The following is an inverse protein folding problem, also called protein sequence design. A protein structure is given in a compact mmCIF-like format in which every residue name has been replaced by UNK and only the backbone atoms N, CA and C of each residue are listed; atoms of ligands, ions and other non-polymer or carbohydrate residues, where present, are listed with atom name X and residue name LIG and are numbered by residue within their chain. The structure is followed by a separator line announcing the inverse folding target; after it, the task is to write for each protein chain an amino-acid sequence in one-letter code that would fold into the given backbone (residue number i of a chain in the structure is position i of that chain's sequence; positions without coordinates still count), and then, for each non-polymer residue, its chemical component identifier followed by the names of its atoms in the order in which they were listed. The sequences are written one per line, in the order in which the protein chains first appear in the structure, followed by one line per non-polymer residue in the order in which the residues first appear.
data_IF_363711062309
#
_entry.id   IF_363711062309
#
_cell.length_a   1.000
_cell.length_b   1.000
_cell.length_c   1.000
_cell.angle_alpha   90.00
_cell.angle_beta   90.00
_cell.angle_gamma   90.00
#
_symmetry.space_group_name_H-M   'P 1'
#
loop_
_entity.id
_entity.type
_entity.pdbx_description
1 polymer ?
#
# COMPACT_ATOMS: atom_id res chain seq x y z
N UNK A 1 -5.31 -10.08 13.05
CA UNK A 1 -5.06 -8.76 12.42
C UNK A 1 -5.31 -7.78 13.52
N UNK A 2 -4.86 -6.82 13.16
CA UNK A 2 -4.80 -5.63 13.89
C UNK A 2 -4.56 -4.35 13.13
N UNK A 3 -5.60 -3.60 13.46
CA UNK A 3 -5.80 -2.12 12.70
C UNK A 3 -4.40 -1.36 13.67
N UNK A 4 -4.15 -0.43 12.39
CA UNK A 4 -3.20 0.92 12.31
C UNK A 4 -3.45 1.29 11.72
N UNK A 5 -3.74 2.63 12.38
CA UNK A 5 -4.13 4.17 11.73
C UNK A 5 -2.69 4.77 11.35
N UNK A 6 -2.58 5.50 10.35
CA UNK A 6 -1.79 6.54 9.47
C UNK A 6 -2.39 8.02 9.64
N UNK A 7 -2.58 8.25 10.43
CA UNK A 7 -2.94 9.68 10.72
C UNK A 7 -2.73 11.11 10.12
N UNK A 8 -1.18 11.33 9.91
CA UNK A 8 -0.16 12.09 9.49
C UNK A 8 -0.21 11.97 8.24
N UNK A 9 -0.49 13.36 7.66
CA UNK A 9 0.03 13.49 5.22
C UNK A 9 0.37 14.44 5.32
N UNK A 10 1.98 14.41 5.07
CA UNK A 10 2.54 13.14 4.95
C UNK A 10 2.81 12.49 6.31
N UNK A 11 3.26 10.99 5.97
CA UNK A 11 2.96 10.00 7.36
C UNK A 11 4.72 10.73 7.52
N UNK A 12 4.54 10.52 8.74
CA UNK A 12 6.12 10.90 9.95
C UNK A 12 6.81 9.43 9.41
N UNK A 13 8.20 10.22 9.95
CA UNK A 13 8.93 8.92 9.95
C UNK A 13 8.89 7.45 10.52
N UNK A 14 8.40 7.45 11.48
CA UNK A 14 8.30 6.31 12.41
C UNK A 14 6.93 5.96 12.32
N UNK A 15 5.90 6.63 11.50
CA UNK A 15 5.02 5.93 10.52
C UNK A 15 5.13 4.85 9.67
N UNK A 16 6.14 5.00 8.91
CA UNK A 16 6.48 4.82 7.78
C UNK A 16 7.56 3.80 8.21
N UNK A 17 8.20 3.73 8.63
CA UNK A 17 8.93 2.83 9.45
C UNK A 17 7.76 1.49 10.03
N UNK A 18 7.54 1.56 11.16
CA UNK A 18 6.29 0.87 11.39
C UNK A 18 5.47 -0.14 10.02
N UNK A 19 4.57 0.65 9.35
CA UNK A 19 3.68 0.09 8.06
C UNK A 19 4.96 -0.51 7.39
N UNK A 20 6.38 -0.26 7.08
CA UNK A 20 7.23 -1.23 6.26
C UNK A 20 6.90 -2.69 7.60
N UNK A 21 8.04 -2.43 8.52
CA UNK A 21 8.00 -3.24 9.55
C UNK A 21 6.50 -4.64 9.66
N UNK A 22 5.28 -3.80 9.97
CA UNK A 22 4.24 -4.82 10.22
C UNK A 22 4.29 -5.07 8.79
N UNK A 23 4.00 -4.88 7.52
CA UNK A 23 3.69 -5.25 6.44
C UNK A 23 4.70 -6.49 6.06
N UNK A 24 6.22 -6.59 6.34
CA UNK A 24 6.98 -7.94 6.08
C UNK A 24 6.63 -8.54 7.06
N UNK A 25 6.10 -8.66 8.58
CA UNK A 25 5.76 -9.23 9.55
C UNK A 25 4.40 -9.90 9.01
N UNK A 26 3.70 -9.53 8.89
CA UNK A 26 2.53 -10.01 8.50
C UNK A 26 2.46 -11.00 7.07
N UNK A 27 3.09 -10.56 6.54
CA UNK A 27 3.20 -11.26 4.91
C UNK A 27 4.34 -12.65 5.15
N UNK A 28 5.22 -12.29 6.11
CA UNK A 28 6.38 -13.53 6.42
C UNK A 28 5.46 -14.82 6.86
N UNK A 29 3.85 -13.93 7.89
CA UNK A 29 3.06 -15.23 8.24
C UNK A 29 2.23 -15.95 7.46
N UNK A 30 2.53 -15.68 6.46
CA UNK A 30 1.58 -16.20 5.38
C UNK A 30 0.36 -15.52 5.53
N UNK A 31 0.34 -13.96 5.72
CA UNK A 31 -0.90 -13.37 5.77
C UNK A 31 -0.91 -12.16 4.79
N UNK A 32 -1.88 -12.16 4.12
CA UNK A 32 -2.00 -10.47 3.20
C UNK A 32 -2.16 -9.50 4.17
N UNK A 33 -1.82 -7.99 3.75
CA UNK A 33 -2.27 -7.00 4.99
C UNK A 33 -3.97 -6.13 4.01
N UNK A 34 -4.47 -5.47 4.45
CA UNK A 34 -5.21 -4.92 3.75
C UNK A 34 -4.75 -3.67 4.18
N UNK A 35 -4.80 -2.37 3.14
CA UNK A 35 -4.74 -0.94 3.38
C UNK A 35 -5.86 -0.46 2.57
N UNK A 36 -6.39 0.40 3.29
CA UNK A 36 -6.80 1.56 3.06
C UNK A 36 -6.36 2.86 2.32
N UNK A 37 -6.22 3.10 1.02
CA UNK A 37 -6.16 4.00 0.23
C UNK A 37 -6.32 4.93 -0.35
N UNK A 38 -5.94 6.75 -0.35
CA UNK A 38 -6.89 7.55 -0.77
C UNK A 38 -5.74 8.08 -2.02
N UNK A 39 -6.06 8.34 -2.80
CA UNK A 39 -5.36 7.98 -4.28
C UNK A 39 -5.92 9.70 -4.71
N UNK A 40 -5.42 10.84 -4.58
CA UNK A 40 -5.53 12.01 -5.30
C UNK A 40 -4.90 11.94 -6.91
N UNK A 41 -5.56 12.73 -7.88
CA UNK A 41 -4.82 12.79 -9.16
C UNK A 41 -3.24 12.67 -9.75
N UNK A 42 -2.70 13.82 -8.02
CA UNK A 42 -1.97 14.08 -8.25
C UNK A 42 -0.96 12.79 -7.60
N UNK A 43 -0.57 11.88 -7.55
CA UNK A 43 -1.06 10.82 -6.55
C UNK A 43 -1.39 9.65 -6.34
N UNK A 44 -1.55 8.87 -7.84
CA UNK A 44 -2.13 7.83 -8.47
C UNK A 44 -0.92 6.95 -8.09
N UNK A 45 -0.96 5.55 -8.19
CA UNK A 45 -0.25 4.13 -8.32
C UNK A 45 0.58 4.35 -8.97
N UNK A 46 2.25 4.39 -8.76
CA UNK A 46 2.90 4.41 -10.31
C UNK A 46 3.63 3.03 -9.63
N UNK A 47 3.36 1.96 -10.77
CA UNK A 47 4.39 0.72 -10.51
C UNK A 47 6.04 0.91 -11.31
N UNK A 48 6.67 0.33 -9.95
CA UNK A 48 7.89 0.02 -10.23
C UNK A 48 8.48 -1.22 -10.83
N UNK A 49 9.76 -1.42 -11.14
CA UNK A 49 10.13 -2.36 -12.09
C UNK A 49 9.98 -3.84 -10.63
N UNK A 50 9.95 -5.18 -11.02
CA UNK A 50 9.83 -5.65 -12.47
C UNK A 50 8.27 -5.11 -13.31
N UNK A 51 7.36 -4.32 -12.36
CA UNK A 51 6.59 -4.04 -13.08
C UNK A 51 6.45 -2.61 -14.07
N UNK A 52 5.84 -3.17 -15.44
CA UNK A 52 5.71 -2.54 -16.71
C UNK A 52 4.50 -1.62 -16.81
N UNK A 53 3.73 -2.22 -16.02
CA UNK A 53 2.35 -1.60 -16.22
C UNK A 53 1.63 -1.00 -14.83
N UNK A 54 1.39 0.52 -14.50
CA UNK A 54 0.49 0.66 -13.61
C UNK A 54 -1.22 0.53 -13.57
N UNK A 55 -1.75 0.16 -12.00
CA UNK A 55 -3.05 0.84 -12.44
C UNK A 55 -3.84 1.79 -13.01
N UNK A 56 -4.58 1.56 -13.77
CA UNK A 56 -5.60 2.82 -14.12
C UNK A 56 -6.56 3.21 -12.99
N UNK A 57 -6.13 4.03 -12.77
CA UNK A 57 -7.70 5.34 -11.89
C UNK A 57 -7.55 6.21 -12.90
N UNK A 58 -8.61 6.69 -12.79
CA UNK A 58 -8.98 8.04 -13.69
C UNK A 58 -10.28 8.66 -12.18
N UNK A 59 -10.52 9.86 -12.77
CA UNK A 59 -11.67 10.27 -12.35
C UNK A 59 -11.99 10.97 -10.86
N UNK A 60 -10.75 11.78 -10.38
CA UNK A 60 -11.03 12.11 -9.48
C UNK A 60 -9.95 11.47 -7.70
N UNK A 61 -9.98 11.91 -7.21
CA UNK A 61 -9.83 11.20 -6.15
C UNK A 61 -10.35 9.93 -5.58
N UNK A 62 -9.97 8.16 -5.82
CA UNK A 62 -10.17 7.19 -5.29
C UNK A 62 -9.53 6.88 -4.20
N UNK A 63 -10.92 6.25 -3.66
CA UNK A 63 -10.61 5.71 -2.05
C UNK A 63 -11.26 4.27 -2.59
N UNK A 64 -10.15 3.45 -1.89
CA UNK A 64 -9.88 2.26 -2.18
C UNK A 64 -9.15 1.34 -1.20
N UNK A 65 -9.73 0.43 -1.43
CA UNK A 65 -8.63 -1.04 -0.19
C UNK A 65 -8.22 -2.38 -1.38
N UNK A 66 -6.72 -2.32 -1.01
CA UNK A 66 -5.86 -2.71 -1.75
C UNK A 66 -5.20 -3.93 -0.87
N UNK A 67 -4.82 -5.13 -1.54
CA UNK A 67 -3.97 -6.27 -0.50
C UNK A 67 -2.61 -6.02 -0.59
N UNK A 68 -1.49 -5.80 0.10
CA UNK A 68 -0.49 -6.32 0.08
C UNK A 68 0.22 -7.63 0.41
N UNK A 69 0.72 -7.98 -0.89
CA UNK A 69 1.00 -9.65 -0.55
C UNK A 69 2.21 -10.14 -0.64
N UNK A 70 2.91 -9.24 -0.69
CA UNK A 70 4.65 -9.40 -0.74
C UNK A 70 5.95 -8.20 -0.93
N UNK A 71 7.12 -8.38 -0.83
CA UNK A 71 7.91 -7.18 -0.71
C UNK A 71 9.48 -7.93 -1.38
N UNK A 72 10.11 -7.35 -1.26
CA UNK A 72 11.53 -6.81 -1.92
C UNK A 72 11.79 -5.89 -1.29
N UNK A 73 13.09 -5.52 -1.19
CA UNK A 73 13.91 -4.11 -0.95
C UNK A 73 13.46 -3.14 -1.72
N UNK A 74 12.79 -2.13 -1.15
CA UNK A 74 12.43 -0.72 -1.00
C UNK A 74 11.14 -0.94 -1.73
N UNK A 75 10.44 -1.77 -1.89
CA UNK A 75 9.07 -1.98 -2.55
C UNK A 75 7.62 -3.35 -2.31
N UNK A 76 6.66 -3.25 -2.47
CA UNK A 76 5.65 -4.16 -2.23
C UNK A 76 4.89 -4.32 -3.18
N UNK A 77 4.38 -5.58 -3.16
CA UNK A 77 3.60 -6.32 -4.35
C UNK A 77 2.35 -6.08 -3.64
N UNK A 78 1.20 -5.65 -4.65
CA UNK A 78 0.11 -5.34 -4.39
C UNK A 78 -1.07 -6.00 -5.44
N UNK A 79 -1.67 -6.45 -4.81
CA UNK A 79 -2.65 -7.35 -4.73
C UNK A 79 -4.37 -6.44 -5.32
N UNK A 80 -4.67 -5.99 -6.56
CA UNK A 80 -5.77 -5.06 -6.72
C UNK A 80 -6.94 -5.32 -7.11
N UNK A 81 -8.23 -6.06 -6.81
CA UNK A 81 -9.30 -6.60 -7.50
C UNK A 81 -10.09 -5.58 -8.79
N UNK A 82 -9.69 -4.73 -8.14
CA UNK A 82 -10.56 -3.13 -9.20
C UNK A 82 -10.15 -3.02 -10.06
N UNK A 83 -8.86 -2.26 -10.52
CA UNK A 83 -8.24 -1.94 -11.78
C UNK A 83 -7.12 -2.95 -12.09
N UNK A 84 -7.28 -2.82 -13.46
CA UNK A 84 -5.88 -3.54 -14.21
C UNK A 84 -4.76 -3.00 -14.13
N UNK A 85 -4.03 -3.52 -13.84
CA UNK A 85 -3.50 -4.78 -14.32
C UNK A 85 -3.62 -6.01 -13.19
N UNK A 86 -4.35 -5.52 -11.80
CA UNK A 86 -4.57 -6.57 -10.58
C UNK A 86 -3.62 -6.74 -10.26
N UNK A 87 -2.78 -6.30 -10.39
CA UNK A 87 -1.24 -6.67 -9.51
C UNK A 87 0.30 -6.17 -9.84
N UNK A 88 1.01 -5.16 -9.48
CA UNK A 88 2.13 -4.33 -9.50
C UNK A 88 3.13 -4.77 -8.48
N UNK A 89 3.74 -4.20 -8.36
CA UNK A 89 5.22 -3.61 -7.56
C UNK A 89 4.98 -2.10 -7.55
N UNK A 90 4.77 -1.62 -6.13
CA UNK A 90 4.83 -0.17 -5.83
C UNK A 90 6.25 0.28 -4.65
N UNK A 91 6.69 1.22 -4.87
CA UNK A 91 7.35 1.85 -3.99
C UNK A 91 7.18 2.17 -2.51
N UNK A 92 7.89 1.76 -1.93
CA UNK A 92 8.06 1.88 -0.25
C UNK A 92 7.30 3.16 -0.05
N UNK A 93 7.87 4.27 -0.45
CA UNK A 93 7.21 5.80 -0.20
C UNK A 93 5.97 5.73 -0.93
N UNK A 94 5.72 5.74 -2.02
CA UNK A 94 4.61 5.90 -2.34
C UNK A 94 3.04 5.45 -1.76
N UNK A 95 3.36 3.78 -1.45
CA UNK A 95 2.30 3.41 -0.42
C UNK A 95 2.51 3.89 0.42
N UNK A 96 3.66 4.22 1.20
CA UNK A 96 3.53 5.02 2.50
C UNK A 96 2.54 6.00 2.39
N UNK A 97 2.46 6.95 1.53
CA UNK A 97 2.18 8.63 1.17
C UNK A 97 0.73 7.91 0.73
N UNK A 98 0.06 6.51 0.04
CA UNK A 98 -1.11 6.81 -0.09
C UNK A 98 -2.21 6.42 1.08
N UNK A 99 -1.54 5.96 2.31
CA UNK A 99 -2.71 5.05 3.08
C UNK A 99 -2.94 6.22 4.18
N UNK A 100 -2.81 7.37 4.21
CA UNK A 100 -2.73 8.40 5.15
C UNK A 100 -4.12 9.51 4.74
N UNK A 101 -5.17 9.80 5.16
CA UNK A 101 -5.17 9.72 6.97
C UNK A 101 -5.81 8.21 7.38
N UNK A 102 -5.86 7.09 6.26
CA UNK A 102 -6.63 6.11 6.46
C UNK A 102 -5.54 4.96 7.82
N UNK A 103 -5.77 3.75 7.22
CA UNK A 103 -5.25 2.79 8.08
C UNK A 103 -4.52 1.36 7.23
N UNK A 104 -4.49 0.24 7.77
CA UNK A 104 -4.32 -1.13 7.34
C UNK A 104 -4.81 -2.34 8.08
N UNK A 105 -4.89 -2.96 8.24
CA UNK A 105 -4.57 -4.27 9.05
C UNK A 105 -3.74 -5.48 8.90
N UNK A 106 -3.37 -5.73 9.56
CA UNK A 106 -1.81 -6.61 9.70
C UNK A 106 -1.80 -7.67 10.73
N UNK A 107 -1.56 -8.89 10.59
CA UNK A 107 -0.70 -9.98 11.13
C UNK A 107 -0.31 -9.53 12.03
N UNK A 108 -0.19 -8.93 13.13
CA UNK A 108 1.16 -8.14 14.23
C UNK A 108 1.03 -8.46 15.19
N UNK A 109 -0.38 -9.21 15.83
CA UNK A 109 -0.61 -9.66 17.08
C UNK A 109 0.58 -10.90 17.78
#
# INVERSE_FOLDING_TARGET
YCTVRMPNDPPTPEQRRKMAADFRTSIDRGKGVVANIVAPPSNYPHAVAPSTVSPYYSGGTVYHYIAVMGYAPGRFWIADSGFYPYGYWISEAQLASLIPPKGYSASIG
#
